data_IF_180677604793
#
_entry.id   IF_180677604793
#
_cell.length_a   1.000
_cell.length_b   1.000
_cell.length_c   1.000
_cell.angle_alpha   90.00
_cell.angle_beta   90.00
_cell.angle_gamma   90.00
#
_symmetry.space_group_name_H-M   'P 1'
#
loop_
_entity.id
_entity.type
_entity.pdbx_description
1 polymer ?
#
# COMPACT_ATOMS: atom_id res chain seq x y z
N UNK A 1 -3.54 -18.01 12.12
CA UNK A 1 -2.84 -16.70 11.87
C UNK A 1 -1.26 -16.80 11.22
N UNK A 2 -0.36 -17.49 11.80
CA UNK A 2 1.07 -17.63 11.61
C UNK A 2 1.23 -18.24 9.61
N UNK A 3 0.53 -19.78 9.80
CA UNK A 3 0.62 -20.20 8.64
C UNK A 3 -0.54 -19.48 7.46
N UNK A 4 -1.47 -18.77 7.74
CA UNK A 4 -2.09 -17.46 6.63
C UNK A 4 -1.00 -16.83 6.36
N UNK A 5 0.21 -16.06 7.33
CA UNK A 5 0.96 -15.22 7.04
C UNK A 5 1.98 -15.73 6.28
N UNK A 6 2.40 -16.50 6.11
CA UNK A 6 3.43 -17.45 5.51
C UNK A 6 2.66 -17.28 3.99
N UNK A 7 1.50 -17.93 4.04
CA UNK A 7 0.99 -18.16 2.44
C UNK A 7 1.27 -16.95 1.81
N UNK A 8 0.30 -15.44 2.55
CA UNK A 8 0.07 -14.73 1.72
C UNK A 8 1.70 -13.88 1.60
N UNK A 9 2.76 -14.36 2.21
CA UNK A 9 4.17 -13.48 2.14
C UNK A 9 5.14 -14.37 0.61
N UNK A 10 4.42 -15.86 0.92
CA UNK A 10 4.35 -16.49 -0.87
C UNK A 10 4.02 -15.95 -1.70
N UNK A 11 2.49 -15.51 -1.85
CA UNK A 11 1.69 -14.82 -2.82
C UNK A 11 2.12 -13.40 -2.66
N UNK A 12 2.64 -12.12 -2.20
CA UNK A 12 3.29 -11.41 -2.09
C UNK A 12 4.63 -11.62 -3.14
N UNK A 13 5.24 -12.66 -2.50
CA UNK A 13 6.09 -12.57 -3.64
C UNK A 13 6.30 -13.20 -4.76
N UNK A 14 5.26 -14.22 -5.21
CA UNK A 14 5.11 -14.82 -6.87
C UNK A 14 4.22 -13.54 -7.12
N UNK A 15 3.50 -12.04 -6.71
CA UNK A 15 3.09 -11.42 -7.26
C UNK A 15 4.46 -9.96 -7.45
N UNK A 16 5.27 -9.82 -6.51
CA UNK A 16 6.50 -8.87 -7.10
C UNK A 16 7.49 -10.03 -8.08
N UNK A 17 6.87 -11.03 -8.35
CA UNK A 17 8.25 -11.81 -9.27
C UNK A 17 7.21 -12.02 -10.18
N UNK A 18 5.87 -11.71 -10.64
CA UNK A 18 5.26 -12.04 -12.25
C UNK A 18 5.26 -10.45 -12.59
N UNK A 19 4.77 -9.30 -11.53
CA UNK A 19 4.71 -8.01 -12.01
C UNK A 19 5.61 -7.39 -12.14
N UNK A 20 6.14 -7.29 -13.27
CA UNK A 20 7.25 -6.41 -13.14
C UNK A 20 6.94 -4.89 -13.80
N UNK A 21 6.22 -4.17 -13.11
CA UNK A 21 5.27 -2.53 -13.79
C UNK A 21 5.97 -1.86 -12.45
N UNK A 22 6.96 -0.79 -12.64
CA UNK A 22 7.76 -0.28 -11.73
C UNK A 22 7.44 0.98 -11.20
N UNK A 23 5.65 1.30 -10.92
CA UNK A 23 5.22 2.31 -10.14
C UNK A 23 4.31 2.52 -9.27
N UNK A 24 3.99 1.17 -8.83
CA UNK A 24 2.94 0.94 -8.01
C UNK A 24 2.47 -0.27 -7.51
N UNK A 25 3.09 -1.31 -8.42
CA UNK A 25 2.55 -2.64 -7.91
C UNK A 25 3.32 -3.44 -6.34
N UNK A 26 4.26 -2.45 -5.56
CA UNK A 26 4.70 -2.81 -4.28
C UNK A 26 3.94 -2.45 -3.47
N UNK A 27 3.00 -1.15 -3.55
CA UNK A 27 2.51 -1.41 -2.23
C UNK A 27 1.25 -2.03 -2.23
N UNK A 28 0.63 -2.49 -3.50
CA UNK A 28 -0.35 -3.21 -3.39
C UNK A 28 0.00 -4.73 -3.02
N UNK A 29 1.02 -5.31 -3.26
CA UNK A 29 1.61 -6.68 -2.87
C UNK A 29 2.01 -6.13 -1.10
N UNK A 30 2.48 -5.32 -0.66
CA UNK A 30 2.28 -5.14 0.95
C UNK A 30 1.15 -5.53 1.61
N UNK A 31 -0.36 -4.82 0.70
CA UNK A 31 -1.22 -5.01 1.77
C UNK A 31 -1.80 -6.89 1.90
N UNK A 32 -1.69 -7.71 0.48
CA UNK A 32 -1.94 -8.70 0.99
C UNK A 32 -1.70 -9.79 2.04
N UNK A 33 -0.77 -9.73 2.87
CA UNK A 33 -0.62 -10.38 4.04
C UNK A 33 -1.59 -9.38 5.01
N UNK A 34 -1.42 -8.08 5.16
CA UNK A 34 -2.01 -7.67 6.37
C UNK A 34 -3.75 -8.16 6.22
N UNK A 35 -4.37 -7.88 4.85
CA UNK A 35 -5.47 -8.18 4.55
C UNK A 35 -6.08 -9.61 4.67
N UNK A 36 -5.01 -10.71 4.40
CA UNK A 36 -5.34 -12.15 5.02
C UNK A 36 -5.37 -12.33 6.66
N UNK A 37 -4.27 -11.45 6.91
CA UNK A 37 -4.64 -11.67 8.82
C UNK A 37 -5.83 -11.30 9.13
N UNK A 38 -6.51 -10.09 8.58
CA UNK A 38 -7.36 -9.49 9.05
C UNK A 38 -8.55 -10.15 8.90
N UNK A 39 -8.55 -10.99 7.69
CA UNK A 39 -9.94 -11.88 7.63
C UNK A 39 -9.56 -12.87 7.89
N UNK A 40 -8.77 -13.80 8.31
CA UNK A 40 -8.89 -14.79 9.36
C UNK A 40 -9.51 -14.65 10.27
N UNK A 41 -8.87 -13.13 11.25
CA UNK A 41 -8.98 -12.50 12.26
C UNK A 41 -10.92 -13.02 12.55
N UNK A 42 -11.45 -12.00 11.13
CA UNK A 42 -12.96 -11.86 11.25
C UNK A 42 -13.82 -13.31 11.02
N UNK A 43 -12.87 -14.56 10.32
CA UNK A 43 -13.37 -15.64 10.37
C UNK A 43 -13.67 -16.32 11.55
N UNK A 44 -12.69 -16.06 12.26
CA UNK A 44 -12.65 -17.01 13.74
C UNK A 44 -13.22 -16.38 14.53
N UNK A 45 -14.10 -15.16 14.73
CA UNK A 45 -14.58 -14.61 15.37
C UNK A 45 -15.92 -15.21 15.06
N UNK A 46 -16.34 -15.26 13.69
CA UNK A 46 -17.35 -16.20 13.03
C UNK A 46 -17.81 -16.81 13.28
N UNK A 47 -16.91 -18.26 13.26
CA UNK A 47 -16.89 -19.67 13.60
C UNK A 47 -17.18 -20.17 14.86
N UNK A 48 -17.14 -18.76 15.81
CA UNK A 48 -16.99 -19.11 17.13
C UNK A 48 -18.83 -19.06 17.29
N UNK A 49 -19.82 -18.64 16.93
CA UNK A 49 -21.76 -18.59 16.92
C UNK A 49 -21.78 -18.55 15.65
N UNK A 50 -23.13 -19.57 15.40
CA UNK A 50 -23.79 -19.53 14.23
C UNK A 50 -24.75 -18.32 13.51
N UNK A 51 -24.77 -17.81 14.98
CA UNK A 51 -26.07 -16.87 14.76
C UNK A 51 -25.11 -15.27 14.68
N UNK A 52 -24.05 -15.11 15.06
CA UNK A 52 -22.79 -13.91 14.61
C UNK A 52 -22.84 -14.27 12.85
N UNK A 53 -22.61 -15.38 12.52
CA UNK A 53 -22.13 -16.16 11.28
C UNK A 53 -23.31 -15.07 10.39
N UNK A 54 -24.31 -15.64 10.57
CA UNK A 54 -25.83 -14.98 10.03
C UNK A 54 -26.01 -13.51 9.66
N UNK A 55 -25.60 -13.18 11.25
CA UNK A 55 -25.73 -11.26 11.30
C UNK A 55 -24.46 -10.80 10.55
N UNK A 56 -23.13 -11.46 10.45
CA UNK A 56 -22.27 -11.19 9.39
C UNK A 56 -22.51 -10.49 8.34
N UNK A 57 -22.94 -11.77 7.65
CA UNK A 57 -23.14 -12.08 6.12
C UNK A 57 -24.69 -11.03 5.65
N UNK A 58 -25.42 -10.56 6.52
CA UNK A 58 -26.25 -9.74 6.24
C UNK A 58 -26.12 -7.92 6.50
N UNK A 59 -24.94 -7.63 7.76
CA UNK A 59 -24.29 -6.62 7.59
C UNK A 59 -23.39 -6.36 6.28
N UNK A 60 -22.24 -7.43 6.21
CA UNK A 60 -21.79 -6.87 5.23
C UNK A 60 -22.13 -6.40 3.71
N UNK A 61 -23.42 -7.13 3.88
CA UNK A 61 -24.42 -6.49 2.39
C UNK A 61 -24.83 -5.32 2.63
N UNK A 62 -24.73 -4.55 3.75
CA UNK A 62 -25.67 -3.49 3.75
C UNK A 62 -24.31 -2.42 3.59
N UNK A 63 -22.79 -2.76 4.31
CA UNK A 63 -22.07 -1.47 4.69
C UNK A 63 -21.57 -1.59 2.77
N UNK A 64 -22.15 -0.56 2.20
CA UNK A 64 -22.06 0.10 0.85
C UNK A 64 -21.10 1.34 0.94
N UNK A 65 -19.72 1.21 0.30
CA UNK A 65 -18.67 2.65 0.48
C UNK A 65 -19.15 3.30 -0.32
N UNK A 66 -19.78 4.19 -0.16
CA UNK A 66 -20.57 5.50 -0.51
C UNK A 66 -19.60 6.28 -1.74
N UNK A 67 -18.07 6.37 -0.77
CA UNK A 67 -16.74 7.06 -1.42
C UNK A 67 -15.76 5.53 -2.23
N UNK A 68 -15.03 6.08 -3.29
CA UNK A 68 -14.05 5.27 -3.99
C UNK A 68 -13.02 5.51 -2.62
N UNK A 69 -12.68 4.28 -2.82
CA UNK A 69 -11.56 3.92 -1.35
C UNK A 69 -10.38 3.90 -2.28
N UNK A 70 -9.50 5.17 -2.48
CA UNK A 70 -8.27 5.31 -3.10
C UNK A 70 -7.19 4.67 -2.64
N UNK A 71 -6.71 4.64 -1.88
CA UNK A 71 -5.88 3.55 -1.11
C UNK A 71 -6.57 2.11 -0.58
N UNK A 72 -5.67 0.94 -1.54
CA UNK A 72 -6.27 -0.54 -0.71
C UNK A 72 -5.62 -0.50 0.63
N UNK A 73 -4.55 -0.17 1.35
CA UNK A 73 -4.51 0.08 2.88
C UNK A 73 -5.39 0.62 3.84
N UNK A 74 -6.19 1.81 2.99
CA UNK A 74 -7.39 2.01 4.37
C UNK A 74 -8.55 1.19 4.00
N UNK A 75 -8.89 0.45 3.15
CA UNK A 75 -9.65 -0.73 3.28
C UNK A 75 -9.09 -2.09 4.29
N UNK A 76 -8.20 -1.92 4.09
CA UNK A 76 -7.71 -2.78 5.59
C UNK A 76 -7.57 -2.91 6.92
N UNK A 77 -7.89 -1.27 7.09
CA UNK A 77 -7.72 -0.84 8.52
C UNK A 77 -9.35 -0.96 8.79
N UNK A 78 -10.10 -0.16 8.14
CA UNK A 78 -11.71 -0.63 8.04
C UNK A 78 -12.18 -1.79 8.24
N UNK A 79 -11.14 -3.20 7.44
CA UNK A 79 -11.95 -4.28 7.96
C UNK A 79 -11.49 -5.05 9.54
N UNK A 80 -10.04 -4.24 9.67
CA UNK A 80 -9.71 -4.40 11.19
C UNK A 80 -10.30 -3.78 11.97
N UNK A 81 -10.87 -2.85 12.13
CA UNK A 81 -11.69 -2.34 13.07
C UNK A 81 -13.48 -2.76 13.13
N UNK A 82 -13.50 -2.97 11.99
CA UNK A 82 -14.60 -3.70 12.04
C UNK A 82 -14.73 -5.83 12.81
N UNK A 83 -13.13 -5.84 12.65
CA UNK A 83 -13.29 -7.52 13.35
C UNK A 83 -12.91 -7.18 14.81
N UNK A 84 -12.44 -6.46 15.25
CA UNK A 84 -11.95 -5.72 16.92
C UNK A 84 -13.78 -5.31 17.04
N UNK A 85 -14.62 -5.13 16.81
CA UNK A 85 -15.93 -4.20 17.42
C UNK A 85 -16.30 -5.84 17.04
N UNK A 86 -16.63 -7.01 15.39
CA UNK A 86 -17.24 -8.33 16.05
C UNK A 86 -16.83 -8.97 17.35
N UNK A 87 -15.25 -9.13 17.34
CA UNK A 87 -14.54 -9.71 18.33
C UNK A 87 -15.40 -8.97 19.39
N UNK A 88 -15.14 -8.28 20.05
CA UNK A 88 -15.96 -7.17 21.49
C UNK A 88 -17.11 -7.70 21.46
N UNK A 89 -18.05 -7.77 20.51
CA UNK A 89 -19.53 -7.65 20.61
C UNK A 89 -20.51 -9.12 20.28
N UNK A 90 -19.15 -10.15 20.03
CA UNK A 90 -19.03 -11.81 20.45
C UNK A 90 -18.37 -11.91 21.36
N UNK A 91 -18.69 -11.07 22.58
CA UNK A 91 -17.70 -11.70 24.29
C UNK A 91 -16.91 -12.47 23.92
N UNK A 92 -15.57 -12.27 22.78
CA UNK A 92 -13.77 -12.49 23.10
C UNK A 92 -12.91 -11.74 22.98
N UNK A 93 -12.78 -10.78 24.09
CA UNK A 93 -12.10 -10.05 24.08
C UNK A 93 -10.63 -10.60 24.32
N UNK A 94 -10.35 -11.96 24.53
CA UNK A 94 -9.05 -12.39 24.54
C UNK A 94 -8.78 -12.90 22.82
N UNK A 95 -9.55 -13.14 22.02
CA UNK A 95 -9.20 -13.07 20.46
C UNK A 95 -8.94 -11.70 20.03
N UNK A 96 -9.49 -10.79 20.33
CA UNK A 96 -9.86 -9.46 19.74
C UNK A 96 -8.05 -8.96 20.32
N UNK A 97 -7.69 -8.83 21.39
CA UNK A 97 -6.67 -8.79 22.21
C UNK A 97 -5.05 -9.35 21.00
N UNK A 98 -5.74 -10.88 20.71
CA UNK A 98 -4.28 -11.40 20.29
C UNK A 98 -4.51 -10.93 18.81
N UNK A 99 -5.61 -10.83 17.95
CA UNK A 99 -6.10 -10.30 16.51
C UNK A 99 -5.04 -9.12 16.56
N UNK A 100 -5.57 -7.67 17.15
CA UNK A 100 -4.31 -6.66 17.61
C UNK A 100 -2.98 -6.93 17.90
N UNK A 101 -2.66 -7.45 18.33
CA UNK A 101 -1.33 -7.70 18.85
C UNK A 101 -0.38 -8.66 17.63
N UNK A 102 -0.69 -9.21 17.03
CA UNK A 102 -0.37 -10.41 16.03
C UNK A 102 -0.37 -9.37 14.92
N UNK A 103 -1.42 -8.39 14.30
CA UNK A 103 -1.26 -7.40 13.70
C UNK A 103 -0.02 -6.39 13.43
N UNK A 104 -0.17 -6.09 14.40
CA UNK A 104 0.64 -4.68 15.37
C UNK A 104 1.98 -5.24 15.14
N UNK A 105 2.51 -6.55 15.87
CA UNK A 105 4.17 -7.08 15.44
C UNK A 105 4.26 -7.58 14.02
N UNK A 106 3.29 -7.79 12.83
CA UNK A 106 3.54 -7.86 11.69
C UNK A 106 3.73 -6.71 10.67
N UNK A 107 3.27 -5.54 11.30
CA UNK A 107 3.14 -4.13 10.43
C UNK A 107 4.63 -3.78 11.35
N UNK A 108 5.06 -3.84 12.31
CA UNK A 108 6.30 -3.31 12.84
C UNK A 108 7.34 -4.06 12.11
N UNK A 109 7.20 -5.60 12.13
CA UNK A 109 8.45 -6.20 11.61
C UNK A 109 8.32 -5.99 9.66
N UNK A 110 7.31 -5.61 9.09
CA UNK A 110 7.21 -5.34 7.67
C UNK A 110 8.51 -3.91 8.18
N UNK A 111 7.90 -2.55 8.91
CA UNK A 111 8.58 -1.39 8.55
C UNK A 111 9.70 -1.23 9.12
N UNK A 112 10.32 -2.18 10.00
CA UNK A 112 12.10 -2.87 10.76
C UNK A 112 12.51 -3.35 9.15
N UNK A 113 11.93 -3.88 9.02
CA UNK A 113 12.33 -4.83 7.29
C UNK A 113 12.87 -3.69 6.28
N UNK A 114 11.81 -2.50 6.42
CA UNK A 114 11.31 -1.63 4.43
C UNK A 114 12.16 -0.23 5.46
N UNK A 115 12.95 -0.31 6.25
CA UNK A 115 14.16 1.49 6.42
C UNK A 115 14.32 1.51 5.04
N UNK A 116 14.74 0.77 4.63
CA UNK A 116 15.56 1.72 3.29
C UNK A 116 14.66 1.93 2.17
N UNK A 117 15.11 3.21 1.82
CA UNK A 117 14.59 3.77 0.70
C UNK A 117 12.72 4.55 0.05
N UNK A 118 12.71 5.30 1.19
CA UNK A 118 12.24 6.84 0.82
C UNK A 118 13.00 7.16 -0.56
N UNK A 119 12.70 6.58 -1.47
CA UNK A 119 13.21 7.59 -2.73
C UNK A 119 12.12 8.32 -2.93
N UNK A 120 12.41 10.33 -2.48
CA UNK A 120 11.93 10.90 -2.46
C UNK A 120 12.03 11.39 -4.27
N UNK A 121 11.16 10.92 -5.50
CA UNK A 121 10.86 11.04 -6.22
C UNK A 121 10.40 13.06 -6.40
N UNK A 122 12.01 13.44 -6.50
CA UNK A 122 11.88 15.08 -6.43
C UNK A 122 11.74 15.18 -8.16
N UNK A 123 10.20 15.51 -8.38
CA UNK A 123 9.88 15.78 -9.61
C UNK A 123 10.05 17.47 -10.02
N UNK A 124 11.21 17.24 -10.47
CA UNK A 124 11.83 18.81 -10.60
C UNK A 124 11.70 19.52 -11.81
N UNK A 125 9.87 20.09 -11.51
CA UNK A 125 9.87 20.61 -13.19
C UNK A 125 10.33 21.80 -13.73
N UNK A 126 11.42 22.02 -14.44
CA UNK A 126 12.03 23.58 -15.06
C UNK A 126 11.19 24.32 -15.97
N UNK A 127 10.51 24.48 -15.89
CA UNK A 127 9.69 26.05 -16.70
C UNK A 127 10.90 26.65 -17.11
N UNK A 128 11.89 27.03 -18.06
CA UNK A 128 12.00 28.37 -18.75
C UNK A 128 11.65 28.90 -20.33
N UNK A 129 11.18 30.07 -20.05
CA UNK A 129 11.13 30.81 -21.19
C UNK A 129 12.23 31.39 -21.68
N UNK A 130 13.04 30.39 -22.59
CA UNK A 130 13.90 30.88 -23.65
C UNK A 130 14.31 29.96 -24.71
N UNK A 131 13.62 29.84 -25.73
CA UNK A 131 14.21 29.16 -26.78
C UNK A 131 15.53 29.04 -27.34
N UNK A 132 16.41 30.19 -27.11
CA UNK A 132 17.90 30.11 -27.37
C UNK A 132 18.99 29.52 -26.05
N UNK A 133 18.36 29.10 -24.94
CA UNK A 133 19.41 28.91 -24.41
C UNK A 133 19.45 27.26 -24.07
N UNK A 134 18.45 25.96 -24.32
CA UNK A 134 18.38 24.68 -24.13
C UNK A 134 19.55 24.15 -25.41
N UNK A 135 19.92 24.90 -26.79
CA UNK A 135 20.59 24.46 -27.61
C UNK A 135 22.23 24.49 -27.51
N UNK A 136 22.52 25.64 -27.20
CA UNK A 136 24.29 26.09 -26.52
C UNK A 136 24.87 24.92 -25.90
N UNK A 137 25.72 24.13 -26.84
CA UNK A 137 26.32 23.04 -26.03
C UNK A 137 27.73 23.76 -25.50
N UNK A 138 27.51 24.31 -24.51
CA UNK A 138 28.78 25.30 -23.80
C UNK A 138 28.02 25.75 -22.33
N UNK A 139 27.30 26.14 -22.14
CA UNK A 139 26.51 26.72 -20.89
C UNK A 139 25.08 26.37 -20.61
N UNK A 140 24.42 24.96 -20.77
CA UNK A 140 23.45 24.17 -20.62
C UNK A 140 23.16 24.24 -19.63
N UNK A 141 21.77 24.41 -19.04
CA UNK A 141 21.23 24.22 -17.63
C UNK A 141 21.32 22.75 -17.47
N UNK A 142 21.63 21.51 -18.96
CA UNK A 142 21.94 20.21 -18.72
C UNK A 142 23.04 19.74 -18.01
N UNK A 143 24.50 20.78 -18.21
CA UNK A 143 25.58 20.45 -17.94
C UNK A 143 25.82 20.69 -16.23
N UNK A 144 25.21 21.96 -15.49
CA UNK A 144 25.43 22.16 -14.72
C UNK A 144 24.37 20.83 -13.60
N UNK A 145 23.16 20.36 -14.58
CA UNK A 145 22.64 19.54 -13.65
C UNK A 145 23.41 18.00 -13.36
N UNK A 146 24.09 17.72 -14.93
CA UNK A 146 24.86 16.25 -14.49
C UNK A 146 25.88 16.20 -13.40
N UNK A 147 26.54 18.06 -13.44
CA UNK A 147 27.50 18.00 -12.63
C UNK A 147 27.43 17.82 -10.99
N UNK A 148 25.98 18.46 -10.83
CA UNK A 148 25.46 18.33 -9.03
C UNK A 148 24.97 17.06 -9.31
N UNK A 149 24.30 15.89 -9.85
CA UNK A 149 23.29 14.84 -9.56
C UNK A 149 23.95 14.14 -10.30
N UNK A 150 24.42 12.89 -9.67
CA UNK A 150 25.16 11.74 -10.13
C UNK A 150 23.82 10.80 -10.74
N UNK A 151 22.77 10.59 -10.28
CA UNK A 151 21.73 9.82 -10.98
C UNK A 151 21.09 10.84 -11.36
N UNK A 152 20.00 10.72 -12.64
CA UNK A 152 18.72 11.42 -12.93
C UNK A 152 18.14 10.54 -13.89
N UNK A 153 16.67 10.52 -13.76
CA UNK A 153 15.45 9.82 -14.32
C UNK A 153 14.89 10.50 -15.10
N UNK A 154 14.70 11.41 -16.28
CA UNK A 154 14.21 12.00 -17.00
C UNK A 154 12.61 11.29 -17.07
N UNK A 155 11.54 11.61 -16.31
CA UNK A 155 10.38 11.28 -16.37
C UNK A 155 9.62 11.63 -17.46
N UNK A 156 10.02 12.79 -18.02
CA UNK A 156 8.82 13.32 -18.80
C UNK A 156 9.61 14.42 -19.04
N UNK A 157 9.84 15.29 -21.19
CA UNK A 157 9.82 16.14 -21.57
C UNK A 157 9.16 16.64 -22.70
N UNK A 158 7.89 17.39 -22.24
CA UNK A 158 7.08 18.14 -22.82
C UNK A 158 7.64 19.29 -23.37
N UNK A 159 8.00 19.32 -24.54
CA UNK A 159 8.25 20.63 -25.44
C UNK A 159 7.06 21.17 -25.86
N UNK A 160 5.97 22.28 -25.28
CA UNK A 160 5.50 23.40 -25.55
C UNK A 160 5.65 23.91 -27.24
N UNK A 161 5.72 23.25 -27.79
CA UNK A 161 5.64 23.50 -29.93
C UNK A 161 3.94 24.90 -29.89
N UNK A 162 4.28 26.11 -29.43
CA UNK A 162 3.51 27.33 -29.77
C UNK A 162 3.66 26.93 -31.50
N UNK A 163 2.38 27.63 -32.16
CA UNK A 163 2.05 26.94 -33.27
C UNK A 163 1.88 28.63 -34.05
#
# INVERSE_FOLDING_TARGET
MIIGGLLTLYIRFLYRRCNSSFSGSDSVARIFPLLTMVTIGVIAVVKSSLALSLGLVGTLSIVRFRVAIKEPEELVYLFLCIGIGLALGAEQPVLATAQVIVITAFVLGIHLTTRTRHRQSLLLTITGDSKQQFNDTETGVISVVNELIDRYTLQRLDLEQER
#
